data_IF_891617385026
#
_entry.id   IF_891617385026
#
_cell.length_a   1.000
_cell.length_b   1.000
_cell.length_c   1.000
_cell.angle_alpha   90.00
_cell.angle_beta   90.00
_cell.angle_gamma   90.00
#
_symmetry.space_group_name_H-M   'P 1'
#
loop_
_entity.id
_entity.type
_entity.pdbx_description
1 polymer ?
#
# COMPACT_ATOMS: atom_id res chain seq x y z
N UNK A 1 15.70 17.92 -6.35
CA UNK A 1 16.38 17.21 -7.16
C UNK A 1 15.95 16.04 -7.32
N UNK A 2 16.28 15.86 -8.80
CA UNK A 2 15.67 14.62 -9.64
C UNK A 2 16.95 13.23 -8.66
N UNK A 3 16.38 12.01 -7.96
CA UNK A 3 17.31 10.93 -7.25
C UNK A 3 17.23 10.01 -8.34
N UNK A 4 19.03 9.74 -9.01
CA UNK A 4 19.34 9.19 -9.78
C UNK A 4 19.04 7.75 -9.83
N UNK A 5 19.04 6.89 -10.90
CA UNK A 5 19.23 5.39 -10.73
C UNK A 5 20.61 4.59 -10.23
N UNK A 6 21.50 5.29 -10.44
CA UNK A 6 22.65 5.31 -9.21
C UNK A 6 22.27 5.18 -7.97
N UNK A 7 21.82 6.41 -7.34
CA UNK A 7 21.48 6.26 -5.75
C UNK A 7 20.31 5.19 -5.33
N UNK A 8 19.66 4.43 -5.95
CA UNK A 8 19.12 3.85 -5.81
C UNK A 8 19.95 2.17 -5.84
N UNK A 9 20.88 1.67 -6.46
CA UNK A 9 21.93 0.85 -6.39
C UNK A 9 22.69 0.73 -4.85
N UNK A 10 22.81 1.86 -4.35
CA UNK A 10 23.75 2.13 -3.10
C UNK A 10 23.19 1.71 -2.08
N UNK A 11 21.18 1.93 -2.34
CA UNK A 11 20.77 1.76 -1.04
C UNK A 11 20.78 0.05 -0.73
N UNK A 12 20.16 -0.04 0.78
CA UNK A 12 19.75 -1.32 1.53
C UNK A 12 19.09 -1.68 0.88
N UNK A 13 18.38 -3.07 1.04
CA UNK A 13 16.98 -3.69 0.49
C UNK A 13 15.61 -2.16 2.08
N UNK A 14 16.00 -2.65 2.85
CA UNK A 14 15.26 -1.63 3.86
C UNK A 14 15.33 -0.34 3.88
N UNK A 15 16.15 0.08 2.74
CA UNK A 15 16.66 2.18 2.62
C UNK A 15 15.43 1.99 1.85
N UNK A 16 15.88 1.02 0.53
CA UNK A 16 14.64 0.90 -0.62
C UNK A 16 13.54 0.48 -0.56
N UNK A 17 12.69 -0.03 0.71
CA UNK A 17 11.61 -0.20 1.14
C UNK A 17 10.73 0.95 1.95
N UNK A 18 11.84 1.43 2.96
CA UNK A 18 11.77 2.98 3.37
C UNK A 18 11.03 3.95 2.09
N UNK A 19 12.22 3.75 1.19
CA UNK A 19 11.79 4.87 0.00
C UNK A 19 10.57 4.60 -0.56
N UNK A 20 9.98 3.27 -0.92
CA UNK A 20 8.64 3.19 -1.93
C UNK A 20 7.64 3.43 -1.27
N UNK A 21 7.82 3.38 0.14
CA UNK A 21 7.09 3.46 1.05
C UNK A 21 6.85 5.57 1.13
N UNK A 22 7.80 5.66 1.47
CA UNK A 22 7.74 7.37 1.48
C UNK A 22 7.01 8.05 -0.11
N UNK A 23 7.63 7.30 -0.78
CA UNK A 23 7.06 7.84 -2.31
C UNK A 23 5.74 7.60 -2.84
N UNK A 24 4.90 6.40 -2.71
CA UNK A 24 3.95 5.68 -2.68
C UNK A 24 2.89 6.11 -2.19
N UNK A 25 2.68 7.11 -0.57
CA UNK A 25 2.59 7.91 0.37
C UNK A 25 2.36 8.98 -0.44
N UNK A 26 3.11 9.81 -0.61
CA UNK A 26 2.98 11.18 -1.15
C UNK A 26 2.59 10.83 -2.68
N UNK A 27 2.92 9.75 -3.57
CA UNK A 27 1.40 9.67 -4.75
C UNK A 27 0.55 9.65 -4.68
N UNK A 28 0.12 8.88 -3.47
CA UNK A 28 -1.45 8.68 -3.25
C UNK A 28 -1.69 10.25 -2.90
N UNK A 29 -1.04 11.01 -1.78
CA UNK A 29 -1.41 12.18 -1.44
C UNK A 29 -1.72 13.17 -2.76
N UNK A 30 -0.61 13.54 -3.35
CA UNK A 30 -0.81 14.18 -5.02
C UNK A 30 -1.85 13.80 -5.63
N UNK A 31 -2.23 12.89 -5.93
CA UNK A 31 -3.70 12.25 -6.63
C UNK A 31 -4.93 12.69 -5.78
N UNK A 32 -5.32 12.90 -4.57
CA UNK A 32 -5.92 13.77 -4.13
C UNK A 32 -5.98 14.84 -3.88
N UNK A 33 -4.73 15.39 -4.37
CA UNK A 33 -4.71 16.70 -4.46
C UNK A 33 -4.84 17.50 -5.57
N UNK A 34 -5.18 16.45 -6.74
CA UNK A 34 -5.19 16.83 -8.13
C UNK A 34 -3.82 17.43 -8.77
N UNK A 35 -2.63 17.09 -7.67
CA UNK A 35 -1.62 17.48 -8.21
C UNK A 35 -0.56 16.28 -9.82
N UNK A 36 -1.20 16.22 -10.36
CA UNK A 36 -1.12 15.04 -11.74
C UNK A 36 1.08 15.33 -11.80
N UNK A 37 1.59 16.41 -11.99
CA UNK A 37 2.85 16.75 -12.67
C UNK A 37 3.67 16.29 -11.48
N UNK A 38 3.29 16.30 -10.09
CA UNK A 38 3.75 15.95 -8.94
C UNK A 38 3.70 14.53 -8.91
N UNK A 39 2.42 14.03 -9.17
CA UNK A 39 2.26 12.58 -9.03
C UNK A 39 3.05 11.70 -10.41
N UNK A 40 2.88 12.18 -10.92
CA UNK A 40 3.69 11.49 -12.53
C UNK A 40 5.59 11.33 -12.21
N UNK A 41 5.70 12.32 -10.82
CA UNK A 41 7.35 11.90 -11.02
C UNK A 41 7.37 11.19 -9.72
N UNK A 42 6.67 11.14 -8.65
CA UNK A 42 6.80 9.71 -8.01
C UNK A 42 5.81 8.79 -8.40
N UNK A 43 5.69 8.65 -9.41
CA UNK A 43 4.89 7.35 -9.94
C UNK A 43 6.01 6.70 -11.07
N UNK A 44 6.99 7.83 -11.20
CA UNK A 44 8.02 7.10 -12.01
C UNK A 44 9.78 6.59 -10.71
N UNK A 45 9.42 7.36 -9.55
CA UNK A 45 10.33 7.15 -8.90
C UNK A 45 9.71 6.19 -8.14
N UNK A 46 8.77 5.70 -8.01
CA UNK A 46 8.03 4.27 -7.32
C UNK A 46 8.22 3.18 -8.13
N UNK A 47 8.39 3.45 -9.36
CA UNK A 47 8.42 2.27 -10.36
C UNK A 47 9.88 1.92 -10.20
N UNK A 48 11.29 3.10 -10.16
CA UNK A 48 12.27 2.79 -10.17
C UNK A 48 12.75 2.10 -8.78
N UNK A 49 12.15 2.72 -7.77
CA UNK A 49 12.72 1.51 -6.63
C UNK A 49 11.87 0.17 -6.63
N UNK A 50 10.70 -0.12 -6.89
CA UNK A 50 10.42 -1.47 -7.39
C UNK A 50 11.40 -2.17 -8.40
N UNK A 51 11.64 -1.66 -9.48
CA UNK A 51 12.21 -2.34 -10.03
C UNK A 51 13.74 -2.66 -9.57
N UNK A 52 14.57 -1.99 -8.67
CA UNK A 52 15.43 -2.08 -7.79
C UNK A 52 15.26 -3.17 -6.73
N UNK A 53 14.66 -3.25 -6.37
CA UNK A 53 13.97 -4.73 -5.92
C UNK A 53 14.05 -5.78 -5.94
N UNK A 54 12.98 -5.74 -7.36
CA UNK A 54 13.39 -7.07 -8.23
C UNK A 54 14.12 -7.79 -8.62
N UNK A 55 15.20 -6.53 -9.21
CA UNK A 55 16.97 -6.62 -9.67
C UNK A 55 17.26 -7.85 -8.17
N UNK A 56 17.26 -7.60 -7.46
CA UNK A 56 18.19 -8.30 -6.07
C UNK A 56 17.74 -9.80 -5.93
N UNK A 57 16.01 -9.77 -6.76
CA UNK A 57 15.40 -11.07 -6.62
C UNK A 57 14.38 -10.96 -5.77
N UNK A 58 13.75 -12.07 -5.59
CA UNK A 58 12.22 -12.94 -5.26
C UNK A 58 12.02 -12.49 -4.02
N UNK A 59 13.11 -12.20 -2.71
CA UNK A 59 13.28 -12.08 -1.44
C UNK A 59 13.01 -10.98 -0.83
N UNK A 60 13.59 -9.93 -2.21
CA UNK A 60 13.85 -8.47 -1.67
C UNK A 60 12.40 -8.31 -2.40
N UNK A 61 12.09 -8.24 -3.75
CA UNK A 61 10.47 -8.14 -4.01
C UNK A 61 9.62 -8.06 -2.63
N UNK A 62 9.52 -9.39 -2.54
CA UNK A 62 8.70 -10.04 -0.92
C UNK A 62 8.80 -9.35 0.23
N UNK A 63 9.10 -8.64 0.31
CA UNK A 63 9.85 -7.23 1.54
C UNK A 63 8.62 -6.13 1.27
N UNK A 64 7.97 -6.03 0.19
CA UNK A 64 6.75 -4.99 -0.25
C UNK A 64 5.40 -5.82 0.12
N UNK A 65 5.53 -6.77 0.76
CA UNK A 65 3.98 -7.73 1.42
C UNK A 65 3.49 -6.84 2.48
N UNK A 66 5.01 -6.39 3.68
CA UNK A 66 4.91 -5.61 5.05
C UNK A 66 3.99 -4.27 4.44
N UNK A 67 3.81 -3.46 3.27
CA UNK A 67 3.30 -2.63 3.08
C UNK A 67 1.76 -2.87 2.58
N UNK A 68 1.28 -3.87 2.79
CA UNK A 68 -0.26 -4.32 2.39
C UNK A 68 -0.85 -3.73 3.30
N UNK A 69 -0.37 -3.64 4.67
CA UNK A 69 -1.11 -2.99 6.11
C UNK A 69 -0.51 -1.91 6.47
N UNK A 70 0.07 -1.05 5.76
CA UNK A 70 0.88 0.32 5.39
C UNK A 70 -0.43 1.13 6.46
N UNK A 71 -0.53 2.37 7.19
CA UNK A 71 -1.44 3.40 7.29
C UNK A 71 -1.55 4.14 6.47
N UNK A 72 -1.29 4.13 5.25
CA UNK A 72 -1.36 5.31 4.20
C UNK A 72 -1.72 4.73 3.26
N UNK A 73 -3.24 4.78 2.67
CA UNK A 73 -3.69 4.19 1.44
C UNK A 73 -2.83 4.27 0.35
N UNK A 74 -2.02 5.35 -0.42
CA UNK A 74 -0.95 5.48 -1.13
C UNK A 74 0.11 4.10 -1.47
N UNK A 75 0.56 4.02 -0.19
CA UNK A 75 1.27 2.55 -0.22
C UNK A 75 0.84 1.63 0.31
N UNK A 76 -0.22 1.29 0.55
CA UNK A 76 -1.23 -0.09 0.44
C UNK A 76 -1.74 -0.40 -1.20
N UNK A 77 -2.15 0.68 -1.79
CA UNK A 77 -2.87 0.44 -2.97
C UNK A 77 -1.36 0.56 -4.30
N UNK A 78 -0.04 0.79 -3.98
CA UNK A 78 1.16 0.45 -4.68
C UNK A 78 1.94 -0.48 -4.33
N UNK A 79 1.91 -1.18 -3.11
CA UNK A 79 2.24 -2.64 -2.78
C UNK A 79 1.51 -3.47 -3.03
N UNK A 80 0.22 -3.30 -2.82
CA UNK A 80 -0.99 -4.30 -3.50
C UNK A 80 -0.29 -4.44 -4.71
N UNK A 81 -0.62 -3.49 -5.66
CA UNK A 81 -0.18 -3.62 -7.17
C UNK A 81 1.41 -3.86 -7.74
N UNK A 82 2.26 -3.66 -6.67
CA UNK A 82 3.88 -4.83 -7.06
C UNK A 82 3.33 -5.95 -6.35
N UNK A 83 2.58 -6.63 -5.41
CA UNK A 83 2.11 -8.05 -5.07
C UNK A 83 1.60 -8.15 -6.02
N UNK A 84 0.95 -8.02 -7.05
CA UNK A 84 0.21 -8.93 -8.25
C UNK A 84 0.81 -10.09 -8.83
N UNK A 85 1.86 -9.59 -9.08
CA UNK A 85 3.12 -10.59 -10.04
C UNK A 85 3.57 -11.90 -9.32
N UNK A 86 3.77 -12.12 -7.83
CA UNK A 86 4.29 -12.88 -6.81
C UNK A 86 3.43 -13.11 -5.66
N UNK A 87 2.69 -12.29 -5.01
CA UNK A 87 1.68 -12.67 -4.05
C UNK A 87 0.16 -12.66 -4.95
N UNK A 88 -1.03 -12.96 -5.38
CA UNK A 88 -1.72 -12.26 -5.84
C UNK A 88 -3.13 -12.23 -5.12
N UNK A 89 -2.87 -13.53 -4.58
CA UNK A 89 -4.48 -13.42 -2.92
C UNK A 89 -4.24 -12.44 -2.14
N UNK A 90 -2.93 -12.55 -1.54
CA UNK A 90 -2.47 -11.30 -0.64
C UNK A 90 -3.11 -10.01 -1.24
N UNK A 91 -2.34 -9.73 -2.69
CA UNK A 91 -2.77 -7.48 -3.34
C UNK A 91 -4.19 -8.26 -3.77
N UNK A 92 -5.11 -9.00 -4.20
CA UNK A 92 -6.19 -8.38 -4.32
C UNK A 92 -7.02 -8.41 -3.14
N UNK A 93 -6.58 -9.47 -2.11
CA UNK A 93 -6.89 -9.07 -0.58
C UNK A 93 -6.97 -7.20 -0.12
N UNK A 94 -5.84 -6.92 -0.36
CA UNK A 94 -5.92 -5.43 0.06
C UNK A 94 -6.15 -4.48 -1.12
N UNK A 95 -6.49 -4.70 -2.40
CA UNK A 95 -7.20 -3.98 -3.24
C UNK A 95 -8.91 -3.83 -2.44
N UNK A 96 -9.48 -5.10 -2.42
CA UNK A 96 -10.56 -4.78 -2.09
C UNK A 96 -10.58 -3.78 -0.82
N UNK A 97 -9.98 -4.18 0.01
CA UNK A 97 -10.00 -3.82 1.36
C UNK A 97 -9.93 -1.59 0.86
N UNK A 98 -8.93 -1.40 -0.10
CA UNK A 98 -8.81 -0.19 -0.61
C UNK A 98 -9.89 0.35 -1.42
N UNK A 99 -10.94 -0.55 -2.07
CA UNK A 99 -11.74 -0.28 -3.22
C UNK A 99 -13.19 -0.10 -1.83
N UNK A 100 -13.14 -0.79 -1.07
CA UNK A 100 -14.04 -0.27 0.06
C UNK A 100 -14.56 1.27 0.24
N UNK A 101 -15.46 1.79 0.44
CA UNK A 101 -15.72 3.28 -0.01
C UNK A 101 -15.41 3.31 1.78
N UNK A 102 -14.65 5.14 1.70
CA UNK A 102 -14.33 5.23 2.98
C UNK A 102 -15.09 5.11 4.23
N UNK A 103 -14.46 4.28 5.34
CA UNK A 103 -15.57 3.86 6.48
C UNK A 103 -16.78 4.91 6.46
N UNK A 104 -17.95 4.70 6.09
CA UNK A 104 -18.81 5.60 6.55
C UNK A 104 -19.58 5.47 8.48
N UNK A 105 -20.00 6.18 8.77
CA UNK A 105 -20.43 5.65 10.48
C UNK A 105 -21.05 4.45 10.45
N UNK A 106 -21.73 4.35 8.55
CA UNK A 106 -22.91 3.53 9.09
C UNK A 106 -22.28 2.01 8.54
N UNK A 107 -20.67 1.56 7.92
CA UNK A 107 -20.02 0.30 7.85
C UNK A 107 -19.35 0.36 9.21
N UNK A 108 -18.82 1.44 9.75
CA UNK A 108 -18.42 1.34 11.13
C UNK A 108 -19.05 0.71 12.41
N UNK A 109 -20.80 0.96 12.24
CA UNK A 109 -21.41 0.70 13.10
C UNK A 109 -21.83 -0.74 13.22
N UNK A 110 -21.91 -0.86 11.42
CA UNK A 110 -21.97 -2.39 11.07
C UNK A 110 -21.08 -3.44 11.35
N UNK A 111 -19.79 -3.32 11.07
CA UNK A 111 -18.78 -4.03 12.17
C UNK A 111 -18.51 -3.88 12.97
N UNK A 112 -18.82 -3.08 14.17
CA UNK A 112 -18.84 -2.87 15.45
C UNK A 112 -19.86 -3.88 16.21
N UNK A 113 -20.90 -4.38 15.40
CA UNK A 113 -22.39 -4.81 15.69
C UNK A 113 -22.05 -6.08 15.63
N UNK A 114 -21.03 -6.25 14.01
CA UNK A 114 -21.17 -7.70 13.61
C UNK A 114 -19.88 -8.20 14.52
N UNK A 115 -19.00 -8.00 15.04
CA UNK A 115 -18.11 -7.89 16.30
C UNK A 115 -18.49 -8.33 17.55
N UNK A 116 -19.22 -7.53 17.78
CA UNK A 116 -20.06 -7.59 19.07
C UNK A 116 -21.19 -8.94 19.15
N UNK A 117 -21.44 -9.14 17.96
CA UNK A 117 -22.16 -10.21 18.25
C UNK A 117 -21.10 -11.58 17.94
N UNK A 118 -20.32 -11.67 17.15
CA UNK A 118 -19.43 -12.50 17.57
C UNK A 118 -18.44 -12.80 18.75
N UNK A 119 -18.28 -11.95 19.41
CA UNK A 119 -18.04 -11.89 20.68
C UNK A 119 -19.09 -12.32 21.53
N UNK A 120 -20.03 -12.32 21.33
CA UNK A 120 -21.78 -12.83 22.96
C UNK A 120 -22.26 -11.66 23.41
N UNK A 121 -21.55 -10.43 23.01
CA UNK A 121 -21.19 -9.37 23.79
C UNK A 121 -22.85 -8.40 23.12
N UNK A 122 -23.38 -8.78 22.09
CA UNK A 122 -24.83 -8.27 21.50
C UNK A 122 -25.62 -9.34 22.11
N UNK A 123 -26.69 -9.21 22.78
CA UNK A 123 -27.31 -9.99 22.85
C UNK A 123 -28.56 -10.56 21.69
N UNK A 124 -28.97 -11.87 21.52
CA UNK A 124 -30.00 -12.02 20.51
C UNK A 124 -31.40 -11.34 21.55
N UNK A 125 -31.96 -10.71 19.62
CA UNK A 125 -33.19 -10.12 19.62
C UNK A 125 -34.20 -11.31 20.27
N UNK A 126 -35.07 -10.83 21.17
CA UNK A 126 -35.96 -11.97 21.12
C UNK A 126 -37.82 -11.90 20.34
#
# INVERSE_FOLDING_TARGET
MSMKTRDLKALGTEELLSRFREVSARHGRLLNARDTRAANKDYLLAAAVRKELRTRGPDAEKCLLVLLTDPEPGTRYWAATAALGFAPSEAECARALLAEPPPTLLSVSAAMTLDAWKNGTLPPVE
#
